data_IF_240891260862
#
_entry.id   IF_240891260862
#
_cell.length_a   1.000
_cell.length_b   1.000
_cell.length_c   1.000
_cell.angle_alpha   90.00
_cell.angle_beta   90.00
_cell.angle_gamma   90.00
#
_symmetry.space_group_name_H-M   'P 1'
#
loop_
_entity.id
_entity.type
_entity.pdbx_description
1 polymer ?
#
# COMPACT_ATOMS: atom_id res chain seq x y z
N UNK A 1 11.44 -26.39 -16.52
CA UNK A 1 10.20 -25.18 -17.28
C UNK A 1 9.13 -26.50 -18.33
N UNK A 2 8.22 -26.37 -17.79
CA UNK A 2 6.76 -25.89 -16.68
C UNK A 2 5.95 -26.17 -17.31
N UNK A 3 5.21 -27.27 -16.80
CA UNK A 3 3.63 -27.84 -16.83
C UNK A 3 2.42 -26.43 -16.63
N UNK A 4 3.42 -25.15 -16.62
CA UNK A 4 2.09 -24.16 -16.80
C UNK A 4 1.61 -23.50 -17.72
N UNK A 5 2.23 -24.31 -19.06
CA UNK A 5 1.65 -24.17 -20.18
C UNK A 5 0.70 -24.88 -21.33
N UNK A 6 0.18 -26.14 -20.49
CA UNK A 6 -0.16 -27.45 -20.80
C UNK A 6 -1.76 -27.26 -20.18
N UNK A 7 -2.67 -26.06 -19.81
CA UNK A 7 -3.66 -26.35 -18.68
C UNK A 7 -4.68 -24.99 -19.98
N UNK A 8 -6.10 -25.48 -20.38
CA UNK A 8 -6.83 -24.45 -20.34
C UNK A 8 -7.52 -23.71 -19.41
N UNK A 9 -8.23 -22.19 -19.56
CA UNK A 9 -9.35 -21.98 -18.30
C UNK A 9 -10.93 -22.50 -18.04
N UNK A 10 -10.91 -23.46 -18.85
CA UNK A 10 -12.17 -24.30 -18.73
C UNK A 10 -11.56 -25.66 -17.60
N UNK A 11 -10.41 -25.75 -17.31
CA UNK A 11 -10.06 -27.21 -16.72
C UNK A 11 -10.34 -27.35 -15.15
N UNK A 12 -11.35 -28.23 -14.98
CA UNK A 12 -12.05 -28.14 -13.38
C UNK A 12 -11.04 -27.34 -12.44
N UNK A 13 -10.11 -27.89 -12.19
CA UNK A 13 -8.61 -27.86 -11.28
C UNK A 13 -8.47 -25.99 -11.82
N UNK A 14 -8.12 -26.00 -12.45
CA UNK A 14 -8.12 -24.53 -12.18
C UNK A 14 -9.35 -23.72 -11.86
N UNK A 15 -10.44 -24.10 -12.28
CA UNK A 15 -11.39 -23.17 -12.02
C UNK A 15 -12.01 -23.29 -10.76
N UNK A 16 -11.80 -24.33 -9.38
CA UNK A 16 -11.32 -24.55 -8.38
C UNK A 16 -10.24 -23.80 -7.20
N UNK A 17 -9.10 -23.76 -8.08
CA UNK A 17 -8.17 -22.88 -7.50
C UNK A 17 -8.31 -21.80 -7.80
N UNK A 18 -8.84 -21.01 -8.74
CA UNK A 18 -9.29 -19.57 -8.73
C UNK A 18 -10.54 -19.31 -7.95
N UNK A 19 -11.55 -20.25 -7.74
CA UNK A 19 -12.56 -19.85 -7.09
C UNK A 19 -12.00 -19.96 -5.48
N UNK A 20 -11.27 -20.53 -4.83
CA UNK A 20 -10.63 -21.19 -3.77
C UNK A 20 -9.53 -19.37 -3.55
N UNK A 21 -8.65 -18.94 -4.30
CA UNK A 21 -8.07 -18.09 -4.32
C UNK A 21 -8.63 -16.61 -4.70
N UNK A 22 -10.34 -16.79 -4.80
CA UNK A 22 -11.39 -15.21 -4.68
C UNK A 22 -11.81 -15.48 -3.65
N UNK A 23 -12.28 -16.73 -3.01
CA UNK A 23 -13.31 -16.43 -1.52
C UNK A 23 -12.09 -16.28 -0.41
N UNK A 24 -10.41 -16.98 -0.54
CA UNK A 24 -9.83 -17.02 0.33
C UNK A 24 -8.86 -14.73 0.88
N UNK A 25 -9.11 -14.23 -0.40
CA UNK A 25 -9.05 -12.90 -0.64
C UNK A 25 -9.44 -11.86 -0.64
N UNK A 26 -11.18 -12.40 -0.84
CA UNK A 26 -12.43 -11.39 -1.00
C UNK A 26 -13.35 -11.72 0.35
N UNK A 27 -13.58 -12.65 0.65
CA UNK A 27 -15.11 -12.79 1.73
C UNK A 27 -14.14 -13.22 3.17
N UNK A 28 -13.11 -14.05 2.86
CA UNK A 28 -12.34 -14.32 4.12
C UNK A 28 -11.15 -13.40 4.69
N UNK A 29 -10.60 -12.83 3.60
CA UNK A 29 -9.77 -11.91 3.57
C UNK A 29 -9.95 -10.49 3.82
N UNK A 30 -10.23 -9.80 2.49
CA UNK A 30 -10.36 -7.94 3.06
C UNK A 30 -11.42 -7.82 3.36
N UNK A 31 -12.55 -8.39 2.97
CA UNK A 31 -13.93 -7.94 3.76
C UNK A 31 -13.82 -8.39 4.94
N UNK A 32 -13.42 -9.95 5.16
CA UNK A 32 -13.66 -9.93 6.64
C UNK A 32 -12.93 -8.51 7.56
N UNK A 33 -11.54 -8.85 7.64
CA UNK A 33 -10.70 -7.50 7.47
C UNK A 33 -10.97 -6.70 7.76
N UNK A 34 -11.99 -5.60 6.76
CA UNK A 34 -12.75 -4.53 6.80
C UNK A 34 -13.72 -4.52 7.98
N UNK A 35 -14.88 -5.93 8.04
CA UNK A 35 -15.90 -5.98 8.88
C UNK A 35 -15.80 -6.28 9.83
N UNK A 36 -14.90 -6.90 10.62
CA UNK A 36 -14.17 -7.61 11.73
C UNK A 36 -13.55 -6.04 12.53
N UNK A 37 -13.11 -5.08 12.10
CA UNK A 37 -12.39 -4.32 12.61
C UNK A 37 -13.14 -2.33 12.07
N UNK A 38 -14.18 -2.82 11.54
CA UNK A 38 -14.59 -1.63 10.91
C UNK A 38 -14.13 -0.56 10.81
N UNK A 39 -12.81 -1.38 9.06
CA UNK A 39 -12.15 -0.12 8.80
C UNK A 39 -12.90 0.19 7.13
N UNK A 40 -12.27 1.38 6.83
CA UNK A 40 -12.89 2.09 5.69
C UNK A 40 -11.69 1.38 4.38
N UNK A 41 -10.43 1.18 4.93
CA UNK A 41 -9.39 0.89 4.53
C UNK A 41 -8.15 0.01 4.52
N UNK A 42 -7.49 -0.68 4.19
CA UNK A 42 -6.21 -1.40 4.98
C UNK A 42 -4.97 -0.82 4.23
N UNK A 43 -4.20 -0.82 4.59
CA UNK A 43 -3.05 0.46 4.27
C UNK A 43 -1.45 -0.34 4.74
N UNK A 44 -0.39 -0.46 3.63
CA UNK A 44 0.66 -0.71 4.02
C UNK A 44 1.84 -0.20 2.94
N UNK A 45 2.74 -0.62 3.98
CA UNK A 45 4.05 0.18 2.46
C UNK A 45 4.36 -0.40 1.19
N UNK A 46 4.71 0.39 0.82
CA UNK A 46 4.73 0.47 -0.95
C UNK A 46 5.74 -1.16 -1.15
N UNK A 47 7.03 -1.35 -0.21
CA UNK A 47 7.38 -2.04 -0.59
C UNK A 47 7.10 -4.01 0.32
N UNK A 48 5.64 -3.94 0.48
CA UNK A 48 5.14 -5.35 1.11
C UNK A 48 4.76 -6.01 0.01
N UNK A 49 4.67 -7.33 0.60
CA UNK A 49 3.66 -8.19 -0.05
C UNK A 49 1.92 -7.77 -0.03
N UNK A 50 1.25 -6.62 0.32
CA UNK A 50 0.05 -6.24 1.08
C UNK A 50 -0.67 -6.37 -0.07
N UNK A 51 -0.11 -6.07 -1.50
CA UNK A 51 -0.84 -5.84 -2.71
C UNK A 51 -1.40 -6.90 -3.26
N UNK A 52 -0.72 -7.87 -2.69
CA UNK A 52 -1.24 -9.24 -3.52
C UNK A 52 -2.74 -9.80 -3.25
N UNK A 53 -3.16 -9.62 -1.92
CA UNK A 53 -4.39 -10.30 -1.87
C UNK A 53 -5.40 -9.28 -2.60
N UNK A 54 -5.42 -7.26 -2.62
CA UNK A 54 -6.35 -7.09 -3.88
C UNK A 54 -5.62 -7.15 -5.18
N UNK A 55 -4.96 -7.32 -5.90
CA UNK A 55 -4.52 -8.55 -6.78
C UNK A 55 -5.24 -9.39 -7.23
N UNK A 56 -5.16 -9.97 -5.95
CA UNK A 56 -6.15 -11.84 -6.41
C UNK A 56 -7.43 -11.60 -6.26
N UNK A 57 -7.93 -10.91 -5.46
CA UNK A 57 -9.03 -10.32 -4.97
C UNK A 57 -9.91 -9.90 -6.54
N UNK A 58 -9.28 -8.50 -7.29
CA UNK A 58 -9.54 -7.29 -8.16
C UNK A 58 -9.92 -6.71 -7.63
N UNK A 59 -9.71 -5.81 -6.20
CA UNK A 59 -10.06 -4.73 -5.34
C UNK A 59 -9.34 -3.82 -5.85
N UNK A 60 -9.60 -2.80 -6.02
CA UNK A 60 -9.10 -1.15 -5.95
C UNK A 60 -7.91 -1.43 -4.61
N UNK A 61 -6.69 -0.55 -5.49
CA UNK A 61 -5.78 -0.04 -4.88
C UNK A 61 -4.93 1.13 -5.38
N UNK A 62 -4.73 2.29 -4.50
CA UNK A 62 -3.82 2.90 -4.72
C UNK A 62 -2.56 3.66 -3.94
N UNK A 63 -1.56 3.66 -4.77
CA UNK A 63 -0.33 4.45 -4.05
C UNK A 63 -0.31 5.80 -3.92
N UNK A 64 0.21 6.04 -2.56
CA UNK A 64 0.71 7.41 -2.34
C UNK A 64 2.27 7.64 -2.30
N UNK A 65 2.47 8.55 -2.95
CA UNK A 65 4.11 8.58 -2.37
C UNK A 65 3.72 9.11 -1.00
N UNK A 66 5.34 8.67 -0.19
CA UNK A 66 5.77 9.59 1.04
C UNK A 66 7.19 10.04 0.70
N UNK A 67 7.74 10.41 0.31
CA UNK A 67 9.23 10.89 0.06
C UNK A 67 9.83 10.23 -0.22
N UNK A 68 11.65 10.74 0.14
CA UNK A 68 12.84 9.09 0.09
C UNK A 68 13.06 9.05 1.03
N UNK A 69 13.75 7.93 1.19
CA UNK A 69 13.99 7.15 2.21
C UNK A 69 15.46 7.68 2.53
N UNK A 70 15.91 7.39 3.51
CA UNK A 70 17.56 7.79 3.66
C UNK A 70 18.41 7.27 2.81
N UNK A 71 18.04 5.96 1.94
CA UNK A 71 19.02 5.64 0.86
C UNK A 71 18.40 5.80 -0.13
N UNK A 72 17.83 6.95 -0.18
CA UNK A 72 17.92 7.48 -1.52
C UNK A 72 16.78 6.52 -2.26
N UNK A 73 15.83 5.79 -1.77
CA UNK A 73 14.63 4.64 -2.37
C UNK A 73 13.32 6.19 -2.41
N UNK A 74 12.18 5.94 -3.47
CA UNK A 74 10.88 6.39 -3.24
C UNK A 74 9.90 5.41 -2.10
N UNK A 75 9.77 6.14 -1.06
CA UNK A 75 8.61 5.46 -0.12
C UNK A 75 7.65 6.16 -0.58
N UNK A 76 6.60 5.05 -0.21
CA UNK A 76 4.84 5.17 -0.36
C UNK A 76 4.32 4.26 0.61
N UNK A 77 2.83 4.63 0.24
CA UNK A 77 2.00 3.69 1.44
C UNK A 77 0.95 3.12 0.02
N UNK A 78 0.43 2.08 0.11
CA UNK A 78 -0.74 1.31 -0.99
C UNK A 78 -1.50 1.64 0.29
N UNK A 79 -2.77 2.07 -0.36
CA UNK A 79 -3.91 1.84 0.46
C UNK A 79 -4.75 0.99 -0.35
N UNK A 80 -5.88 -0.15 -0.18
CA UNK A 80 -7.15 -0.86 -0.77
C UNK A 80 -8.17 -1.20 0.62
N UNK A 81 -9.22 -1.52 -0.55
CA UNK A 81 -10.43 -1.33 0.34
C UNK A 81 -11.06 -2.74 -0.55
N UNK A 82 -12.73 -3.07 -0.19
CA UNK A 82 -13.58 -3.63 -1.10
C UNK A 82 -13.93 -3.04 -2.49
N UNK A 83 -14.50 -4.37 -2.95
CA UNK A 83 -14.94 -3.71 -4.63
C UNK A 83 -16.09 -2.93 -4.33
N UNK A 84 -15.28 -1.78 -5.86
CA UNK A 84 -16.06 -0.56 -6.18
C UNK A 84 -15.75 0.53 -4.90
N UNK A 85 -14.74 0.64 -4.41
CA UNK A 85 -14.24 1.49 -3.21
C UNK A 85 -13.30 2.81 -3.80
N UNK A 86 -13.47 2.71 -4.96
CA UNK A 86 -12.38 3.49 -5.44
C UNK A 86 -12.30 4.76 -4.99
N UNK A 87 -13.75 5.17 -5.24
CA UNK A 87 -13.58 7.07 -4.91
C UNK A 87 -13.70 7.09 -3.44
N UNK A 88 -13.42 6.37 -2.43
CA UNK A 88 -13.19 6.27 -0.94
C UNK A 88 -11.73 6.47 -0.81
N UNK A 89 -11.10 5.41 -1.82
CA UNK A 89 -9.47 5.06 -1.58
C UNK A 89 -9.21 6.37 -2.65
N UNK A 90 -9.67 7.07 -3.08
CA UNK A 90 -9.19 8.71 -3.78
C UNK A 90 -9.18 9.41 -3.05
N UNK A 91 -10.30 9.72 -2.21
CA UNK A 91 -10.46 11.04 -0.79
C UNK A 91 -9.06 10.95 -0.20
N UNK A 92 -8.99 9.26 0.22
CA UNK A 92 -8.11 9.49 1.14
C UNK A 92 -7.09 9.50 0.28
N UNK A 93 -6.38 9.35 -0.45
CA UNK A 93 -5.23 9.47 -1.25
C UNK A 93 -4.89 11.17 -1.09
N UNK A 94 -5.97 11.93 -2.18
CA UNK A 94 -6.21 13.36 -2.21
C UNK A 94 -5.80 13.83 -0.94
N UNK A 95 -6.30 13.62 0.15
CA UNK A 95 -6.31 14.26 1.60
C UNK A 95 -4.99 13.99 1.76
N UNK A 96 -4.50 12.62 1.89
CA UNK A 96 -3.22 12.33 2.50
C UNK A 96 -1.88 13.05 2.06
N UNK A 97 -1.65 13.10 0.33
CA UNK A 97 -1.35 13.85 -0.56
C UNK A 97 -1.34 15.34 -0.47
N UNK A 98 -2.55 16.13 0.03
CA UNK A 98 -2.33 17.44 0.43
C UNK A 98 -1.70 18.13 1.77
N UNK A 99 -1.65 16.93 2.73
CA UNK A 99 -1.40 17.33 4.06
C UNK A 99 0.37 17.03 3.58
N UNK A 100 0.78 15.82 3.25
CA UNK A 100 2.17 15.69 3.00
C UNK A 100 2.72 16.53 2.20
N UNK A 101 2.50 16.09 0.97
CA UNK A 101 2.51 17.22 -0.42
C UNK A 101 4.58 16.39 -0.39
N UNK A 102 4.74 15.02 -0.41
CA UNK A 102 5.91 14.48 -0.68
C UNK A 102 6.55 13.90 -1.88
N UNK A 103 5.56 14.73 -2.73
CA UNK A 103 6.08 14.51 -4.32
C UNK A 103 7.54 15.33 -4.81
N UNK A 104 8.70 14.41 -5.09
CA UNK A 104 9.76 14.83 -5.30
C UNK A 104 9.78 14.39 -7.04
N UNK A 105 10.10 15.43 -7.78
CA UNK A 105 10.08 15.22 -9.46
C UNK A 105 11.61 14.23 -9.22
N UNK A 106 11.05 12.94 -10.18
CA UNK A 106 12.08 12.45 -10.37
C UNK A 106 13.46 13.31 -11.62
N UNK A 107 14.32 13.44 -10.88
CA UNK A 107 15.47 13.72 -12.24
C UNK A 107 15.48 12.66 -13.29
N UNK A 108 15.67 12.57 -14.77
CA UNK A 108 15.74 11.54 -15.28
C UNK A 108 17.00 11.97 -15.90
N UNK A 109 18.13 10.91 -16.85
CA UNK A 109 19.09 11.02 -17.30
C UNK A 109 20.48 12.22 -16.21
N UNK A 110 19.97 11.81 -15.02
CA UNK A 110 21.52 12.17 -14.30
C UNK A 110 21.99 11.46 -13.62
N UNK A 111 23.26 11.47 -13.40
CA UNK A 111 24.03 10.38 -12.15
C UNK A 111 23.38 10.00 -10.90
N UNK A 112 22.45 9.19 -11.03
CA UNK A 112 22.29 8.63 -9.37
C UNK A 112 23.38 9.25 -8.87
N UNK A 113 23.03 9.80 -7.74
CA UNK A 113 23.75 10.57 -6.26
C UNK A 113 24.18 9.76 -5.87
N UNK A 114 25.45 9.37 -4.73
CA UNK A 114 26.17 8.58 -4.21
C UNK A 114 25.28 8.83 -2.86
N UNK A 115 24.88 7.48 -2.46
CA UNK A 115 24.21 7.49 -1.16
C UNK A 115 24.45 8.00 -0.20
N UNK A 116 23.97 9.39 0.34
CA UNK A 116 24.15 10.28 1.18
C UNK A 116 24.83 9.18 2.66
N UNK A 117 25.92 9.48 2.52
CA UNK A 117 26.41 8.39 3.65
C UNK A 117 26.10 8.21 5.03
N UNK A 118 25.07 10.14 5.06
CA UNK A 118 25.04 10.43 6.85
C UNK A 118 23.27 10.87 6.31
N UNK A 119 22.10 10.48 5.73
CA UNK A 119 21.35 11.53 5.50
C UNK A 119 20.46 10.88 6.69
N UNK A 120 20.39 12.02 7.70
CA UNK A 120 19.20 11.41 8.50
C UNK A 120 17.99 10.97 7.91
N UNK A 121 17.24 11.06 8.82
CA UNK A 121 15.91 10.32 8.33
C UNK A 121 14.93 10.65 7.28
N UNK A 122 15.40 12.13 7.12
CA UNK A 122 14.20 12.49 6.00
C UNK A 122 15.12 14.13 5.13
N UNK A 123 15.50 14.30 4.15
CA UNK A 123 16.38 15.44 3.78
C UNK A 123 15.30 16.45 3.94
N UNK A 124 16.48 17.74 5.18
CA UNK A 124 16.11 18.15 6.32
C UNK A 124 15.94 19.69 5.04
N UNK A 125 16.52 19.72 3.79
CA UNK A 125 16.44 21.06 3.05
C UNK A 125 14.93 20.76 2.47
N UNK A 126 14.11 20.20 2.17
CA UNK A 126 12.35 20.07 1.76
C UNK A 126 11.70 20.66 3.08
N UNK A 127 10.79 20.99 2.63
CA UNK A 127 9.73 21.28 3.77
C UNK A 127 9.31 20.63 4.51
N UNK A 128 9.28 20.12 5.84
CA UNK A 128 9.07 19.22 6.55
C UNK A 128 7.47 19.10 6.58
N UNK A 129 7.08 17.88 6.56
CA UNK A 129 6.29 17.74 6.46
C UNK A 129 5.23 18.43 7.73
N UNK A 130 3.90 19.25 7.98
CA UNK A 130 3.72 19.66 9.54
C UNK A 130 3.34 18.44 9.90
N UNK A 131 3.66 18.86 11.48
CA UNK A 131 3.69 17.28 12.00
C UNK A 131 1.52 17.16 12.25
N UNK A 132 1.31 16.11 12.16
CA UNK A 132 0.10 15.84 11.63
C UNK A 132 -0.66 16.12 13.25
N UNK A 133 -1.18 17.34 13.18
CA UNK A 133 -2.08 17.61 14.54
C UNK A 133 -3.33 17.29 14.64
N UNK A 134 -3.86 16.52 13.59
CA UNK A 134 -5.17 16.09 13.39
C UNK A 134 -5.44 14.94 14.68
N UNK A 135 -6.17 14.57 14.68
CA UNK A 135 -6.83 13.65 16.03
C UNK A 135 -6.90 12.23 15.08
N UNK A 136 -5.91 11.44 15.88
CA UNK A 136 -6.02 9.40 15.84
C UNK A 136 -6.22 9.11 14.29
N UNK A 137 -4.95 9.15 13.75
CA UNK A 137 -4.80 8.51 12.68
C UNK A 137 -3.91 7.37 13.01
N UNK A 138 -4.91 5.78 13.72
CA UNK A 138 -4.05 4.85 13.95
C UNK A 138 -4.15 3.85 13.05
N UNK A 139 -2.51 3.36 12.57
CA UNK A 139 -2.71 2.02 12.10
C UNK A 139 -2.97 0.93 12.54
N UNK A 140 -3.38 -0.25 11.87
CA UNK A 140 -3.38 -1.73 12.26
C UNK A 140 -2.23 -2.30 12.28
N UNK A 141 -0.63 -2.40 12.66
CA UNK A 141 -0.17 -3.30 11.99
C UNK A 141 -0.11 -4.68 11.74
N UNK A 142 -0.54 -5.41 10.41
CA UNK A 142 -0.75 -6.49 10.06
C UNK A 142 0.20 -7.51 10.99
N UNK A 143 1.50 -7.39 10.85
CA UNK A 143 2.20 -8.49 11.88
C UNK A 143 1.86 -8.82 13.54
N UNK A 144 1.51 -7.47 14.22
CA UNK A 144 1.39 -7.64 15.60
C UNK A 144 -0.21 -7.52 15.78
N UNK A 145 -1.12 -7.04 15.13
CA UNK A 145 -2.19 -6.54 15.35
C UNK A 145 -2.83 -5.69 16.39
N UNK A 146 -1.73 -4.67 16.66
CA UNK A 146 -1.60 -3.15 17.42
C UNK A 146 -2.13 -2.46 16.54
N UNK A 147 -2.43 -1.33 17.19
CA UNK A 147 -3.17 -0.46 16.72
C UNK A 147 -2.01 0.92 17.38
N UNK A 148 -1.05 1.24 16.05
CA UNK A 148 0.43 2.36 16.00
C UNK A 148 0.17 3.77 15.44
N UNK A 149 0.27 4.18 16.06
CA UNK A 149 0.18 5.62 15.60
C UNK A 149 1.00 5.75 14.32
N UNK A 150 0.76 5.81 13.01
CA UNK A 150 1.11 6.54 12.09
C UNK A 150 2.67 6.77 12.12
N UNK A 151 3.22 7.70 12.90
CA UNK A 151 4.06 8.06 13.15
C UNK A 151 5.34 7.26 13.18
N UNK A 152 5.12 6.11 14.19
CA UNK A 152 5.98 4.90 14.60
C UNK A 152 5.95 4.01 13.11
N UNK A 153 5.66 4.48 12.14
CA UNK A 153 5.60 3.14 10.89
C UNK A 153 6.49 2.96 10.37
#
# INVERSE_FOLDING_TARGET
MSEATSGNLNDPEYLEARALCLRLSRDEGIDAALRRDNLDAIVAPSYSFASTPAAVAGYPNISVPLGITTRGKPAGIWMYSTFLHEPELLAFAYDLEQEIQPRVVPQYGGKIPPEPKDAGLCDTTQPQPSPITGKHHLVRHLGTGKLIPWQDF
#
